data_IF_072193427105
#
_entry.id   IF_072193427105
#
_cell.length_a   1.000
_cell.length_b   1.000
_cell.length_c   1.000
_cell.angle_alpha   90.00
_cell.angle_beta   90.00
_cell.angle_gamma   90.00
#
_symmetry.space_group_name_H-M   'P 1'
#
loop_
_entity.id
_entity.type
_entity.pdbx_description
1 polymer ?
#
# COMPACT_ATOMS: atom_id res chain seq x y z
N UNK A 1 -3.39 -20.94 -5.73
CA UNK A 1 -4.23 -20.35 -5.26
C UNK A 1 -5.68 -20.34 -6.81
N UNK A 2 -6.78 -20.26 -6.46
CA UNK A 2 -7.95 -19.71 -7.77
C UNK A 2 -7.31 -18.00 -7.69
N UNK A 3 -6.76 -18.01 -8.61
CA UNK A 3 -6.95 -16.17 -9.04
C UNK A 3 -7.86 -15.79 -9.73
N UNK A 4 -9.01 -16.69 -9.68
CA UNK A 4 -10.22 -15.15 -9.61
C UNK A 4 -10.88 -14.90 -7.86
N UNK A 5 -9.80 -15.44 -7.16
CA UNK A 5 -10.64 -14.91 -5.89
C UNK A 5 -9.78 -14.29 -4.93
N UNK A 6 -10.34 -13.11 -4.31
CA UNK A 6 -9.11 -12.19 -3.44
C UNK A 6 -8.63 -12.85 -2.91
N UNK A 7 -9.22 -13.84 -1.67
CA UNK A 7 -8.89 -14.71 -1.20
C UNK A 7 -7.71 -15.65 -0.88
N UNK A 8 -7.45 -15.76 -2.16
CA UNK A 8 -6.70 -16.88 -2.97
C UNK A 8 -5.22 -15.79 -3.10
N UNK A 9 -5.13 -14.75 -3.32
CA UNK A 9 -3.52 -14.62 -3.16
C UNK A 9 -2.83 -14.04 -1.87
N UNK A 10 -2.13 -14.34 -1.89
CA UNK A 10 -0.87 -14.27 -0.52
C UNK A 10 -1.22 -12.56 0.25
N UNK A 11 -1.08 -11.75 -0.58
CA UNK A 11 -0.92 -10.48 -0.10
C UNK A 11 -2.75 -9.65 1.05
N UNK A 12 -3.96 -11.13 -0.06
CA UNK A 12 -5.02 -10.21 0.93
C UNK A 12 -5.62 -10.29 2.18
N UNK A 13 -5.57 -9.59 2.83
CA UNK A 13 -6.34 -9.62 4.39
C UNK A 13 -4.64 -9.36 5.10
N UNK A 14 -3.46 -8.74 4.35
CA UNK A 14 -2.33 -8.76 5.22
C UNK A 14 -2.70 -7.28 5.97
N UNK A 15 -2.13 -7.19 6.72
CA UNK A 15 -1.90 -5.91 7.79
C UNK A 15 -1.83 -4.83 7.03
N UNK A 16 -1.88 -3.55 7.01
CA UNK A 16 -1.24 -2.35 6.27
C UNK A 16 -0.77 -1.44 7.56
N UNK A 17 0.13 -1.08 7.73
CA UNK A 17 0.85 -0.46 8.66
C UNK A 17 1.09 1.38 8.20
N UNK A 18 1.09 1.56 9.10
CA UNK A 18 1.56 3.07 9.13
C UNK A 18 2.95 3.13 8.72
N UNK A 19 3.39 3.83 7.80
CA UNK A 19 4.88 4.15 7.45
C UNK A 19 5.74 4.76 8.08
N UNK A 20 5.09 5.77 8.73
CA UNK A 20 5.84 7.04 9.69
C UNK A 20 4.53 7.51 10.87
N UNK A 21 5.07 8.19 12.04
CA UNK A 21 4.31 8.54 12.69
C UNK A 21 3.17 9.75 12.06
N UNK A 22 1.98 9.99 12.32
CA UNK A 22 1.11 10.79 11.35
C UNK A 22 0.04 11.26 12.29
N UNK A 23 -0.38 12.44 11.61
CA UNK A 23 -2.29 12.29 11.76
C UNK A 23 -3.00 11.83 10.95
N UNK A 24 -3.97 11.11 10.83
CA UNK A 24 -5.50 10.78 9.90
C UNK A 24 -5.96 11.71 9.15
N UNK A 25 -5.14 11.95 7.85
CA UNK A 25 -6.35 13.04 6.87
C UNK A 25 -7.57 12.38 6.58
N UNK A 26 -7.64 11.50 6.01
CA UNK A 26 -9.01 11.31 5.81
C UNK A 26 -8.86 9.53 5.46
N UNK A 27 -10.14 8.65 5.59
CA UNK A 27 -10.50 7.70 5.54
C UNK A 27 -11.87 7.28 4.53
N UNK A 28 -11.17 6.40 3.85
CA UNK A 28 -12.64 5.97 3.01
C UNK A 28 -12.75 4.56 3.22
N UNK A 29 -13.73 3.68 3.68
CA UNK A 29 -13.57 2.58 3.65
C UNK A 29 -14.90 1.82 3.26
N UNK A 30 -15.84 2.14 2.55
CA UNK A 30 -16.94 2.02 1.62
C UNK A 30 -16.90 1.47 0.45
N UNK A 31 -16.06 1.53 -0.24
CA UNK A 31 -15.85 0.70 -1.78
C UNK A 31 -15.66 -0.80 -1.29
N UNK A 32 -16.38 -1.60 -2.48
CA UNK A 32 -16.59 -2.84 -2.02
C UNK A 32 -14.83 -3.34 -3.14
N UNK A 33 -14.44 -4.58 -2.63
CA UNK A 33 -13.48 -5.37 -3.33
C UNK A 33 -14.01 -5.27 -4.76
N UNK A 34 -13.19 -5.74 -5.72
CA UNK A 34 -13.61 -5.69 -7.15
C UNK A 34 -13.20 -7.56 -7.07
N UNK A 35 -13.63 -7.92 -8.25
CA UNK A 35 -12.78 -9.11 -8.88
C UNK A 35 -11.53 -9.26 -9.49
N UNK A 36 -10.54 -10.32 -8.91
CA UNK A 36 -9.77 -9.83 -9.53
C UNK A 36 -9.33 -10.12 -10.77
N UNK A 37 -8.44 -9.95 -11.92
CA UNK A 37 -8.26 -10.29 -13.08
C UNK A 37 -9.04 -9.54 -13.95
N UNK A 38 -9.99 -8.69 -13.78
CA UNK A 38 -10.69 -8.00 -14.25
C UNK A 38 -10.72 -6.13 -14.12
N UNK A 39 -10.58 -5.39 -14.95
CA UNK A 39 -10.42 -4.11 -14.99
C UNK A 39 -11.94 -3.50 -14.63
N UNK A 40 -12.25 -3.05 -13.13
CA UNK A 40 -13.67 -2.20 -13.30
C UNK A 40 -13.45 -1.02 -14.49
N UNK A 41 -15.22 -1.39 -14.59
CA UNK A 41 -15.65 0.09 -15.63
C UNK A 41 -16.30 1.06 -15.64
N UNK A 42 -17.10 1.07 -13.76
CA UNK A 42 -17.81 2.13 -13.35
C UNK A 42 -16.98 2.38 -12.56
N UNK A 43 -15.56 2.99 -12.79
CA UNK A 43 -15.24 3.71 -11.15
C UNK A 43 -14.66 4.93 -11.69
N UNK A 44 -15.47 6.26 -10.66
CA UNK A 44 -14.95 7.64 -11.62
C UNK A 44 -13.60 7.82 -10.59
N UNK A 45 -13.16 9.27 -11.04
CA UNK A 45 -11.30 9.70 -10.55
C UNK A 45 -11.25 9.68 -9.12
N UNK A 46 -12.23 9.80 -8.52
CA UNK A 46 -12.49 9.93 -6.74
C UNK A 46 -12.37 8.83 -6.12
N UNK A 47 -12.48 7.76 -6.79
CA UNK A 47 -12.37 6.09 -6.42
C UNK A 47 -11.56 5.34 -6.73
N UNK A 48 -10.51 5.88 -7.42
CA UNK A 48 -9.53 4.95 -8.30
C UNK A 48 -8.87 4.20 -7.09
N UNK A 49 -8.09 5.14 -6.08
CA UNK A 49 -7.52 4.71 -4.97
C UNK A 49 -8.54 3.54 -4.08
N UNK A 50 -9.74 3.60 -4.54
CA UNK A 50 -10.55 2.37 -3.78
C UNK A 50 -11.14 3.10 -2.42
N UNK A 51 -10.39 1.96 -1.36
CA UNK A 51 -10.74 2.57 0.51
C UNK A 51 -9.24 2.63 0.39
N UNK A 52 -8.89 3.56 1.54
CA UNK A 52 -7.57 4.05 1.82
C UNK A 52 -7.61 4.83 2.78
N UNK A 53 -6.19 4.75 3.48
CA UNK A 53 -6.04 5.92 5.13
C UNK A 53 -4.74 6.77 4.30
N UNK A 54 -5.20 8.02 4.49
CA UNK A 54 -4.48 8.85 4.10
C UNK A 54 -3.91 9.63 5.22
N UNK A 55 -2.42 9.31 5.26
CA UNK A 55 -1.72 10.45 6.25
C UNK A 55 -1.35 11.33 6.15
N UNK A 56 -1.26 12.77 6.70
CA UNK A 56 -0.44 13.61 7.39
C UNK A 56 0.30 13.43 8.22
N UNK A 57 1.66 13.41 7.21
CA UNK A 57 3.32 12.75 7.91
C UNK A 57 4.19 14.31 8.21
N UNK A 58 3.47 15.35 8.13
CA UNK A 58 4.13 17.05 8.62
C UNK A 58 4.83 17.41 6.90
N UNK A 59 5.07 18.61 7.02
CA UNK A 59 6.15 19.34 6.34
C UNK A 59 5.35 19.34 4.46
N UNK A 60 4.30 18.93 4.98
CA UNK A 60 2.86 18.83 3.52
C UNK A 60 3.39 17.96 2.97
N UNK A 61 3.23 17.00 3.62
CA UNK A 61 3.25 15.35 2.40
C UNK A 61 2.37 14.60 3.38
N UNK A 62 1.85 13.96 2.44
CA UNK A 62 0.83 13.04 2.72
C UNK A 62 1.12 11.68 2.07
N UNK A 63 1.00 10.30 2.83
CA UNK A 63 1.11 9.19 2.39
C UNK A 63 -0.31 8.28 1.59
N UNK A 64 -0.61 8.06 0.93
CA UNK A 64 -1.89 7.36 0.52
C UNK A 64 -1.36 5.71 0.65
N UNK A 65 -2.40 5.07 1.33
CA UNK A 65 -2.36 3.57 1.43
C UNK A 65 -3.74 3.44 0.99
N UNK A 66 -3.79 2.74 -0.06
CA UNK A 66 -4.80 2.24 -0.83
C UNK A 66 -5.27 0.67 -1.36
N UNK A 67 -6.73 0.88 -1.96
CA UNK A 67 -6.96 -0.27 -1.95
C UNK A 67 -6.86 -1.55 -1.06
N UNK A 68 -7.57 -0.48 0.28
CA UNK A 68 -8.15 -1.80 1.59
C UNK A 68 -8.94 -2.40 1.46
N UNK A 69 -9.07 -3.76 2.28
CA UNK A 69 -10.66 -3.89 2.50
C UNK A 69 -11.85 -3.49 2.95
N UNK A 70 -13.27 -3.42 3.00
CA UNK A 70 -14.01 -2.85 3.04
C UNK A 70 -14.21 -3.02 4.67
N UNK A 71 -14.65 -1.27 5.11
CA UNK A 71 -14.86 -1.67 6.59
C UNK A 71 -13.65 -2.07 7.77
N UNK A 72 -12.48 -2.30 6.92
CA UNK A 72 -11.53 -2.76 7.59
C UNK A 72 -10.74 -1.62 8.36
N UNK A 73 -10.40 -0.29 7.72
CA UNK A 73 -9.90 0.12 8.59
C UNK A 73 -9.97 0.68 10.16
N UNK A 74 -8.90 0.75 10.90
CA UNK A 74 -9.46 0.34 12.26
C UNK A 74 -9.24 2.39 12.94
N UNK A 75 -9.11 3.04 12.08
CA UNK A 75 -8.69 4.26 12.03
C UNK A 75 -10.04 5.65 11.77
N UNK A 76 -10.00 6.08 12.28
CA UNK A 76 -10.90 7.64 11.84
C UNK A 76 -10.20 9.06 11.52
N UNK A 77 -10.10 9.98 10.58
CA UNK A 77 -9.86 11.38 10.17
C UNK A 77 -9.29 12.21 11.49
N UNK A 78 -8.37 12.24 12.10
CA UNK A 78 -8.07 13.11 13.12
C UNK A 78 -7.15 11.92 14.23
N UNK A 79 -7.15 11.13 13.84
CA UNK A 79 -6.61 9.88 14.95
C UNK A 79 -4.96 10.41 14.63
N UNK A 80 -4.34 10.52 15.68
CA UNK A 80 -2.70 10.28 15.79
C UNK A 80 -2.27 8.74 15.73
N UNK A 81 -1.42 8.44 14.64
CA UNK A 81 -0.89 7.27 14.82
C UNK A 81 0.49 7.10 14.71
N UNK A 82 1.43 5.59 15.15
CA UNK A 82 2.37 6.07 15.27
C UNK A 82 3.15 5.02 14.01
N UNK A 83 4.40 5.02 13.67
CA UNK A 83 4.57 4.23 12.58
C UNK A 83 4.67 2.62 13.59
N UNK A 84 4.35 1.22 12.51
CA UNK A 84 4.14 0.36 12.74
C UNK A 84 2.34 -0.26 13.38
N UNK A 85 1.70 1.68 13.69
CA UNK A 85 0.52 0.94 14.05
C UNK A 85 -0.42 0.32 12.67
N UNK A 86 -1.41 -0.46 12.53
CA UNK A 86 -2.28 -1.15 12.16
C UNK A 86 -3.43 -0.09 11.75
N UNK A 87 -3.22 0.20 10.77
CA UNK A 87 -4.24 1.19 9.93
C UNK A 87 -5.49 0.41 9.11
N UNK A 88 -5.60 -0.70 8.60
CA UNK A 88 -7.08 -1.68 7.72
C UNK A 88 -6.13 -2.73 7.24
N UNK A 89 -6.48 -3.52 6.73
CA UNK A 89 -6.37 -4.94 5.81
C UNK A 89 -6.04 -4.88 3.89
N UNK A 90 -5.07 -4.85 3.64
CA UNK A 90 -4.95 -4.91 2.34
C UNK A 90 -6.17 -5.69 1.60
N UNK A 91 -6.52 -4.85 0.56
CA UNK A 91 -7.88 -5.66 -0.17
C UNK A 91 -7.87 -5.12 -1.71
N UNK A 92 -9.06 -5.35 -2.44
CA UNK A 92 -9.03 -5.26 -3.78
C UNK A 92 -9.67 -4.22 -4.40
N UNK A 93 -10.31 -3.30 -3.79
CA UNK A 93 -11.03 -1.95 -4.10
C UNK A 93 -10.63 -0.81 -5.03
N UNK A 94 -10.97 -0.26 -5.78
CA UNK A 94 -11.37 0.43 -6.83
C UNK A 94 -10.65 0.38 -8.00
N UNK A 95 -10.11 0.76 -8.25
CA UNK A 95 -9.05 0.81 -9.83
C UNK A 95 -8.19 0.06 -10.08
N UNK A 96 -8.07 -1.33 -9.55
CA UNK A 96 -7.52 -2.68 -9.45
C UNK A 96 -7.90 -4.04 -9.78
N UNK A 97 -6.78 -4.81 -10.33
CA UNK A 97 -6.65 -5.90 -11.11
C UNK A 97 -6.69 -7.24 -9.68
N UNK A 98 -5.76 -6.87 -8.82
CA UNK A 98 -5.49 -7.89 -8.31
C UNK A 98 -5.09 -7.18 -6.47
N UNK A 99 -5.14 -8.39 -5.68
CA UNK A 99 -4.80 -7.67 -4.58
C UNK A 99 -3.24 -6.48 -4.29
N UNK A 100 -3.13 -5.82 -3.86
CA UNK A 100 -1.74 -5.27 -3.39
C UNK A 100 -2.27 -3.61 -2.73
N UNK A 101 -1.15 -3.51 -2.64
CA UNK A 101 -1.09 -2.51 -1.49
C UNK A 101 -0.59 -1.16 -2.60
N UNK A 102 -1.58 0.11 -3.29
CA UNK A 102 -0.85 0.85 -3.62
C UNK A 102 -0.11 1.74 -2.61
N UNK A 103 0.55 2.30 -2.66
CA UNK A 103 1.30 3.51 -1.60
C UNK A 103 2.37 4.91 -2.66
N UNK A 104 1.89 5.97 -2.56
CA UNK A 104 3.10 6.75 -2.42
C UNK A 104 2.30 8.22 -1.76
N UNK A 105 3.69 8.97 -2.05
CA UNK A 105 3.61 10.31 -1.25
C UNK A 105 3.27 11.75 -2.34
N UNK A 106 2.16 12.58 -1.71
CA UNK A 106 1.73 13.65 -2.09
C UNK A 106 2.26 14.80 -1.34
N UNK A 107 1.88 15.69 -2.14
CA UNK A 107 2.27 17.27 -1.51
C UNK A 107 0.36 17.93 -1.45
N UNK A 108 -0.63 16.36 -1.41
CA UNK A 108 -2.06 17.09 -0.97
C UNK A 108 -2.79 15.90 -0.46
N UNK A 109 -3.90 16.15 0.55
CA UNK A 109 -4.53 15.09 0.86
C UNK A 109 -5.72 14.46 0.06
N UNK A 110 -5.66 14.41 -1.22
CA UNK A 110 -6.47 14.20 -2.20
C UNK A 110 -5.88 13.03 -3.41
N UNK A 111 -6.47 11.88 -3.43
CA UNK A 111 -5.99 11.42 -4.62
C UNK A 111 -6.05 11.92 -5.74
N UNK A 112 -4.94 11.60 -6.38
CA UNK A 112 -4.55 11.77 -8.02
C UNK A 112 -4.40 13.77 -8.15
N UNK A 113 -4.10 14.08 -6.54
CA UNK A 113 -3.83 15.60 -6.77
C UNK A 113 -2.78 16.15 -6.18
N UNK A 114 -1.98 17.13 -6.60
CA UNK A 114 -0.90 17.60 -5.71
C UNK A 114 0.46 16.88 -7.00
N UNK A 115 1.69 17.35 -6.39
CA UNK A 115 2.88 16.93 -7.11
C UNK A 115 3.60 15.44 -6.27
N UNK A 116 3.39 14.52 -6.97
CA UNK A 116 4.10 13.09 -6.04
C UNK A 116 5.85 13.60 -5.74
N UNK A 117 5.64 12.96 -4.44
CA UNK A 117 7.25 13.44 -3.86
C UNK A 117 7.89 12.28 -3.75
N UNK A 118 9.32 12.10 -4.67
CA UNK A 118 10.44 11.69 -4.56
C UNK A 118 10.78 10.54 -2.71
N UNK A 119 10.12 9.48 -2.13
CA UNK A 119 10.49 8.55 -0.90
C UNK A 119 11.71 7.73 -1.14
N UNK A 120 12.17 7.19 -0.17
CA UNK A 120 12.78 6.69 0.02
C UNK A 120 12.55 5.35 1.34
N UNK A 121 12.83 4.53 0.91
CA UNK A 121 12.83 3.54 3.13
C UNK A 121 13.82 3.61 3.55
N UNK A 122 13.68 3.72 4.42
CA UNK A 122 14.93 4.20 5.65
C UNK A 122 15.65 3.00 5.72
N UNK A 123 15.31 1.66 5.89
CA UNK A 123 15.58 0.08 5.88
C UNK A 123 14.63 -1.29 5.61
N UNK A 124 15.38 -2.42 4.54
CA UNK A 124 14.88 -3.37 4.41
C UNK A 124 15.94 -4.01 4.20
N UNK A 125 15.88 -5.47 4.22
CA UNK A 125 16.42 -6.31 3.38
C UNK A 125 15.81 -6.45 1.94
N UNK A 126 16.81 -6.99 0.83
CA UNK A 126 16.53 -7.16 -0.50
C UNK A 126 17.32 -8.93 -0.25
N UNK A 127 16.39 -9.22 -0.39
CA UNK A 127 16.14 -10.73 -0.45
C UNK A 127 16.34 -11.29 -2.03
N UNK A 128 15.82 -10.52 -2.85
CA UNK A 128 16.19 -11.40 -4.70
C UNK A 128 14.80 -10.53 -5.62
N UNK A 129 14.27 -11.05 -6.21
CA UNK A 129 13.95 -10.40 -7.58
C UNK A 129 12.78 -11.65 -7.90
N UNK A 130 12.05 -11.36 -8.97
CA UNK A 130 10.93 -12.09 -9.13
C UNK A 130 11.16 -11.86 -10.63
N UNK A 131 11.64 -13.22 -11.62
CA UNK A 131 11.86 -12.82 -12.84
C UNK A 131 10.68 -12.80 -13.78
N UNK A 132 10.32 -12.49 -15.60
CA UNK A 132 9.29 -12.23 -16.29
C UNK A 132 8.18 -13.69 -15.75
N UNK A 133 8.62 -14.97 -15.36
CA UNK A 133 7.41 -15.34 -15.46
C UNK A 133 7.20 -15.52 -13.80
N UNK A 134 7.36 -14.74 -13.40
CA UNK A 134 7.53 -14.20 -11.42
C UNK A 134 7.44 -15.22 -10.74
N UNK A 135 8.74 -15.72 -11.43
CA UNK A 135 9.41 -16.94 -10.37
C UNK A 135 10.83 -16.54 -9.00
N UNK A 136 10.54 -16.55 -7.98
CA UNK A 136 11.34 -15.74 -7.16
C UNK A 136 13.36 -16.31 -7.45
N UNK A 137 13.69 -15.47 -7.86
CA UNK A 137 15.47 -15.88 -8.08
C UNK A 137 15.68 -15.14 -6.88
N UNK A 138 17.32 -16.11 -6.08
CA UNK A 138 17.59 -15.13 -5.10
C UNK A 138 18.88 -14.12 -5.44
N UNK A 139 19.02 -12.78 -4.78
CA UNK A 139 19.60 -12.16 -5.40
C UNK A 139 21.47 -11.92 -5.12
N UNK A 140 22.11 -12.14 -6.32
CA UNK A 140 23.39 -12.27 -5.64
C UNK A 140 24.01 -11.32 -5.03
N UNK A 141 23.03 -10.24 -4.87
CA UNK A 141 23.74 -9.23 -3.73
C UNK A 141 22.62 -9.12 -2.59
N UNK A 142 22.27 -10.47 -2.06
CA UNK A 142 20.89 -9.76 -0.80
C UNK A 142 21.81 -9.29 0.16
N UNK A 143 20.61 -9.01 0.93
CA UNK A 143 21.47 -7.98 2.03
C UNK A 143 20.68 -6.71 2.33
N UNK A 144 21.33 -5.80 3.60
CA UNK A 144 20.78 -4.78 4.27
C UNK A 144 20.59 -3.65 3.34
N UNK A 145 19.70 -3.12 3.15
CA UNK A 145 19.72 -1.43 2.21
C UNK A 145 18.92 -0.55 3.27
N UNK A 146 19.75 0.44 3.15
CA UNK A 146 19.09 2.01 3.75
C UNK A 146 19.00 3.19 2.77
N UNK A 147 18.00 3.72 3.12
CA UNK A 147 17.37 5.10 2.32
C UNK A 147 17.62 4.65 0.53
N UNK A 148 16.80 3.59 0.20
CA UNK A 148 16.74 3.38 -0.84
C UNK A 148 14.81 2.87 -1.56
N UNK A 149 15.04 3.48 -2.44
CA UNK A 149 13.70 2.60 -2.78
C UNK A 149 14.27 1.45 -3.94
N UNK A 150 13.08 0.20 -3.63
CA UNK A 150 13.13 -0.98 -4.26
C UNK A 150 13.01 -0.64 -5.45
N UNK A 151 13.67 -1.38 -6.41
CA UNK A 151 13.20 -1.55 -8.06
C UNK A 151 12.28 -2.04 -7.90
N UNK A 152 11.26 -2.08 -9.35
CA UNK A 152 10.14 -3.25 -9.80
C UNK A 152 10.90 -4.91 -9.62
N UNK A 153 9.81 -5.47 -9.28
CA UNK A 153 10.18 -6.79 -8.80
C UNK A 153 11.30 -7.11 -7.75
N UNK A 154 11.66 -6.43 -7.02
CA UNK A 154 12.55 -6.52 -6.08
C UNK A 154 11.44 -7.55 -4.87
N UNK A 155 12.38 -8.54 -4.25
CA UNK A 155 11.72 -9.11 -3.05
C UNK A 155 12.50 -8.28 -1.87
N UNK A 156 11.56 -8.10 -1.30
CA UNK A 156 12.34 -7.23 0.22
C UNK A 156 11.80 -8.15 1.71
N UNK A 157 12.40 -7.75 2.31
CA UNK A 157 12.13 -8.13 4.05
C UNK A 157 12.29 -6.61 5.11
N UNK A 158 10.94 -6.58 5.45
CA UNK A 158 11.20 -5.26 6.29
C UNK A 158 11.68 -6.15 8.00
N UNK A 159 12.52 -5.13 8.75
CA UNK A 159 12.82 -5.71 10.34
C UNK A 159 11.57 -6.07 11.10
N UNK A 160 11.74 -6.38 11.53
CA UNK A 160 10.03 -6.60 12.55
C UNK A 160 10.48 -5.20 13.47
N UNK A 161 9.07 -4.77 13.81
CA UNK A 161 9.03 -3.65 14.32
C UNK A 161 9.39 -3.82 15.75
N UNK A 162 9.99 -2.37 16.20
CA UNK A 162 10.66 -2.78 17.43
C UNK A 162 9.73 -2.47 18.86
#
# INVERSE_FOLDING_TARGET
GDISRNEDYLAYGSDVLAVADGTVASVESALRDEPPQQAPTDIGLAQLGGNSVILDIGGGNYVFLAHLIPGSATVMAGDKVVRGQVLGRLGNSGNTTEPHLHLHVSRAPLPLSGDNVPYVIDRFAFVGSVDADSHFVAGPNAGARTLELPLEGAVIDFPAAP
#
